data_IF_912139800259
#
_entry.id   IF_912139800259
#
_cell.length_a   1.000
_cell.length_b   1.000
_cell.length_c   1.000
_cell.angle_alpha   90.00
_cell.angle_beta   90.00
_cell.angle_gamma   90.00
#
_symmetry.space_group_name_H-M   'P 1'
#
loop_
_entity.id
_entity.type
_entity.pdbx_description
1 polymer ?
#
# COMPACT_ATOMS: atom_id res chain seq x y z
N UNK A 1 -37.43 9.72 -12.31
CA UNK A 1 -36.19 9.08 -12.83
C UNK A 1 -35.29 10.42 -12.98
N UNK A 2 -34.18 10.00 -12.43
CA UNK A 2 -33.15 11.09 -12.25
C UNK A 2 -32.24 10.73 -13.50
N UNK A 3 -32.07 12.18 -14.26
CA UNK A 3 -31.07 11.93 -16.12
C UNK A 3 -29.94 11.34 -15.01
N UNK A 4 -29.41 10.15 -15.74
CA UNK A 4 -27.70 10.15 -15.75
C UNK A 4 -26.85 10.42 -16.35
N UNK A 5 -26.53 11.55 -16.23
CA UNK A 5 -25.12 12.37 -16.60
C UNK A 5 -24.72 11.70 -17.29
N UNK A 6 -24.41 11.86 -18.48
CA UNK A 6 -23.30 11.32 -19.30
C UNK A 6 -21.53 11.90 -18.50
N UNK A 7 -21.07 10.94 -18.09
CA UNK A 7 -19.27 11.15 -17.19
C UNK A 7 -18.91 11.31 -18.66
N UNK A 8 -18.31 12.46 -17.98
CA UNK A 8 -17.59 13.39 -19.37
C UNK A 8 -16.09 12.47 -19.64
N UNK A 9 -15.09 11.99 -20.55
CA UNK A 9 -14.51 11.39 -21.08
C UNK A 9 -13.57 12.40 -21.38
N UNK A 10 -12.04 11.63 -21.09
CA UNK A 10 -10.53 12.34 -21.64
C UNK A 10 -9.86 11.39 -21.50
N UNK A 11 -9.12 11.63 -23.17
CA UNK A 11 -8.05 10.53 -22.81
C UNK A 11 -6.45 10.81 -23.20
N UNK A 12 -5.60 10.09 -22.93
CA UNK A 12 -4.23 10.49 -22.86
C UNK A 12 -3.48 9.76 -23.59
N UNK A 13 -2.26 9.47 -23.46
CA UNK A 13 -1.48 8.44 -24.24
C UNK A 13 -2.00 6.93 -23.37
N UNK A 14 -2.21 7.20 -22.03
CA UNK A 14 -1.82 5.29 -20.97
C UNK A 14 -3.06 5.78 -20.53
N UNK A 15 -4.10 6.70 -20.55
CA UNK A 15 -5.68 6.43 -19.38
C UNK A 15 -6.40 6.95 -20.74
N UNK A 16 -7.92 6.55 -20.15
CA UNK A 16 -8.89 7.02 -20.34
C UNK A 16 -10.10 7.08 -19.18
N UNK A 17 -10.31 8.34 -19.15
CA UNK A 17 -11.01 8.78 -17.98
C UNK A 17 -12.42 9.39 -18.04
N UNK A 18 -13.14 8.33 -17.51
CA UNK A 18 -14.45 9.12 -16.99
C UNK A 18 -14.98 9.76 -15.74
N UNK A 19 -15.26 10.62 -15.35
CA UNK A 19 -15.24 11.56 -14.58
C UNK A 19 -16.46 12.32 -14.31
N UNK A 20 -16.97 13.32 -13.59
CA UNK A 20 -18.42 13.68 -13.39
C UNK A 20 -17.99 15.44 -14.34
N UNK A 21 -17.19 15.84 -14.33
CA UNK A 21 -16.96 16.86 -15.24
C UNK A 21 -15.87 16.74 -16.32
N UNK A 22 -15.96 17.42 -17.67
CA UNK A 22 -14.77 17.14 -18.39
C UNK A 22 -13.76 17.75 -18.23
N UNK A 23 -13.69 19.18 -16.83
CA UNK A 23 -12.44 19.50 -16.48
C UNK A 23 -11.27 18.87 -15.48
N UNK A 24 -12.45 17.69 -14.89
CA UNK A 24 -12.06 16.89 -14.01
C UNK A 24 -11.50 15.71 -14.39
N UNK A 25 -12.25 14.64 -15.37
CA UNK A 25 -11.52 14.28 -16.20
C UNK A 25 -10.13 14.55 -16.95
N UNK A 26 -9.78 15.77 -17.22
CA UNK A 26 -8.43 16.36 -17.87
C UNK A 26 -7.57 16.06 -16.75
N UNK A 27 -7.93 16.83 -15.44
CA UNK A 27 -7.23 17.10 -14.44
C UNK A 27 -6.47 15.53 -14.14
N UNK A 28 -7.27 14.79 -13.93
CA UNK A 28 -7.20 13.43 -13.67
C UNK A 28 -6.12 12.97 -14.27
N UNK A 29 -6.80 12.76 -15.40
CA UNK A 29 -5.64 11.85 -16.24
C UNK A 29 -4.24 12.53 -16.76
N UNK A 30 -4.37 14.00 -16.67
CA UNK A 30 -2.77 15.05 -16.68
C UNK A 30 -2.02 14.72 -15.43
N UNK A 31 -2.49 14.42 -14.27
CA UNK A 31 -2.34 13.53 -12.92
C UNK A 31 -1.58 12.69 -13.31
N UNK A 32 -2.23 11.75 -13.42
CA UNK A 32 -1.99 10.06 -13.75
C UNK A 32 -0.57 9.90 -14.67
N UNK A 33 -0.80 10.95 -16.01
CA UNK A 33 -0.03 10.69 -16.95
C UNK A 33 1.54 11.42 -15.84
N UNK A 34 1.27 12.36 -15.30
CA UNK A 34 2.66 13.04 -14.85
C UNK A 34 3.43 12.27 -13.53
N UNK A 35 2.51 11.59 -12.99
CA UNK A 35 2.18 10.46 -12.00
C UNK A 35 3.30 9.46 -12.13
N UNK A 36 2.63 8.65 -13.89
CA UNK A 36 3.40 7.56 -14.28
C UNK A 36 4.97 7.81 -15.00
N UNK A 37 5.17 8.66 -15.27
CA UNK A 37 6.83 9.59 -15.55
C UNK A 37 7.31 9.52 -14.14
N UNK A 38 7.05 10.38 -13.06
CA UNK A 38 7.54 10.52 -12.30
C UNK A 38 7.91 9.73 -11.32
N UNK A 39 6.79 9.23 -10.81
CA UNK A 39 6.74 7.85 -9.78
C UNK A 39 8.12 6.48 -10.82
N UNK A 40 7.79 6.33 -12.11
CA UNK A 40 8.50 5.75 -12.76
C UNK A 40 10.03 5.45 -12.83
N UNK A 41 10.41 7.13 -13.16
CA UNK A 41 11.72 7.55 -12.90
C UNK A 41 12.22 7.40 -11.39
N UNK A 42 11.74 7.55 -10.21
CA UNK A 42 11.53 7.51 -9.08
C UNK A 42 12.34 6.28 -8.68
N UNK A 43 10.96 5.19 -9.44
CA UNK A 43 11.35 3.88 -8.43
C UNK A 43 12.08 3.04 -9.45
N UNK A 44 12.66 3.30 -10.73
CA UNK A 44 13.48 2.72 -11.63
C UNK A 44 14.08 3.13 -12.19
N UNK A 45 14.51 3.97 -11.68
CA UNK A 45 15.63 5.18 -12.60
C UNK A 45 15.17 5.44 -13.84
N UNK A 46 14.10 5.14 -14.66
CA UNK A 46 13.58 5.68 -16.20
C UNK A 46 12.09 5.02 -16.03
N UNK A 47 11.32 6.45 -17.64
CA UNK A 47 10.29 6.10 -17.60
C UNK A 47 10.11 4.73 -17.80
N UNK A 48 8.93 4.24 -18.43
CA UNK A 48 8.17 3.44 -18.69
C UNK A 48 7.39 3.65 -20.05
N UNK A 49 7.30 2.35 -20.81
CA UNK A 49 6.66 2.81 -22.18
C UNK A 49 5.37 2.61 -22.11
N UNK A 50 5.21 3.40 -23.43
CA UNK A 50 3.70 3.39 -23.62
C UNK A 50 2.66 2.65 -23.61
N UNK A 51 1.50 2.23 -22.81
CA UNK A 51 1.03 0.59 -22.99
C UNK A 51 0.13 0.79 -24.35
N UNK A 52 0.37 -0.69 -24.82
CA UNK A 52 -0.91 -0.58 -26.12
C UNK A 52 -2.15 -0.17 -25.96
N UNK A 53 -2.77 -0.52 -24.60
CA UNK A 53 -3.87 -0.23 -24.54
C UNK A 53 -3.97 1.02 -23.57
N UNK A 54 -4.98 2.00 -23.21
CA UNK A 54 -4.43 2.89 -22.33
C UNK A 54 -5.38 1.93 -20.62
N UNK A 55 -5.31 2.35 -19.61
CA UNK A 55 -6.04 1.88 -18.51
C UNK A 55 -7.50 3.06 -18.65
N UNK A 56 -8.79 2.40 -18.41
CA UNK A 56 -9.42 3.00 -17.99
C UNK A 56 -9.31 3.50 -16.72
N UNK A 57 -10.03 4.65 -16.41
CA UNK A 57 -10.19 5.28 -14.90
C UNK A 57 -11.39 5.81 -14.45
N UNK A 58 -12.12 5.16 -14.14
CA UNK A 58 -13.52 5.43 -13.40
C UNK A 58 -13.63 6.02 -11.80
N UNK A 59 -13.96 7.64 -12.47
CA UNK A 59 -13.70 8.25 -10.88
C UNK A 59 -14.91 9.13 -10.16
N UNK A 60 -15.26 8.16 -9.38
CA UNK A 60 -16.65 8.70 -8.42
C UNK A 60 -16.00 9.76 -7.05
N UNK A 61 -16.39 11.37 -7.85
CA UNK A 61 -15.52 12.01 -6.93
C UNK A 61 -16.58 13.32 -6.26
N UNK A 62 -16.53 13.44 -4.87
CA UNK A 62 -17.55 14.35 -4.04
C UNK A 62 -16.41 14.40 -2.71
N UNK A 63 -16.98 15.72 -2.17
CA UNK A 63 -16.12 16.70 -1.38
C UNK A 63 -15.88 15.49 0.39
N UNK A 64 -17.07 15.16 0.42
CA UNK A 64 -17.29 14.10 1.51
C UNK A 64 -16.90 12.40 1.34
N UNK A 65 -16.83 11.83 0.45
CA UNK A 65 -16.26 10.57 -0.35
C UNK A 65 -14.80 10.54 0.27
N UNK A 66 -14.56 9.00 1.24
CA UNK A 66 -13.29 8.63 1.42
C UNK A 66 -12.68 8.70 0.47
N UNK A 67 -11.02 8.95 0.64
CA UNK A 67 -10.31 8.30 -0.25
C UNK A 67 -9.84 6.55 -0.63
N UNK A 68 -10.05 5.94 -1.77
CA UNK A 68 -9.79 5.00 -1.91
C UNK A 68 -9.57 4.88 -3.96
N UNK A 69 -9.37 3.65 -4.18
CA UNK A 69 -9.17 2.88 -5.30
C UNK A 69 -9.00 1.26 -5.42
N UNK A 70 -8.93 1.09 -6.73
CA UNK A 70 -9.01 -0.26 -6.96
C UNK A 70 -8.46 -0.02 -8.23
N UNK A 71 -7.16 -0.85 -9.00
CA UNK A 71 -6.49 -1.19 -9.95
C UNK A 71 -6.09 -2.55 -10.36
N UNK A 72 -6.69 -2.96 -10.98
CA UNK A 72 -6.76 -4.63 -11.80
C UNK A 72 -6.21 -4.86 -12.72
N UNK A 73 -5.41 -5.73 -13.01
CA UNK A 73 -4.75 -6.30 -14.29
C UNK A 73 -4.93 -7.69 -14.41
N UNK A 74 -4.13 -8.15 -14.99
CA UNK A 74 -3.92 -9.69 -15.95
C UNK A 74 -2.14 -9.93 -16.18
N UNK A 75 -1.79 -10.61 -15.73
CA UNK A 75 -0.13 -11.50 -15.82
C UNK A 75 -0.53 -12.56 -17.42
N UNK A 76 -0.50 -12.44 -18.39
CA UNK A 76 -0.15 -13.83 -19.10
C UNK A 76 1.34 -13.89 -19.82
N UNK A 77 1.61 -14.75 -19.67
CA UNK A 77 3.63 -15.14 -20.30
C UNK A 77 4.31 -13.97 -20.17
N UNK A 78 4.33 -13.66 -18.95
CA UNK A 78 5.07 -12.10 -18.35
C UNK A 78 5.28 -11.19 -19.40
N UNK A 79 3.52 -10.58 -19.53
CA UNK A 79 2.98 -9.53 -19.92
C UNK A 79 1.79 -9.26 -19.06
N UNK A 80 1.54 -7.97 -18.83
CA UNK A 80 0.73 -7.49 -17.83
C UNK A 80 -0.57 -6.52 -19.13
N UNK A 81 -1.78 -6.85 -18.80
CA UNK A 81 -2.58 -6.13 -19.76
C UNK A 81 -3.94 -5.95 -18.65
N UNK A 82 -5.11 -5.46 -19.34
CA UNK A 82 -6.50 -6.09 -19.40
C UNK A 82 -6.34 -4.49 -18.15
N UNK A 83 -5.76 -3.47 -17.74
CA UNK A 83 -5.92 -2.58 -16.79
C UNK A 83 -7.29 -2.17 -16.86
N UNK A 84 -7.83 -1.84 -15.36
CA UNK A 84 -8.68 -1.21 -14.93
C UNK A 84 -8.45 -0.27 -13.48
N UNK A 85 -8.90 0.85 -13.59
CA UNK A 85 -8.90 1.32 -12.37
C UNK A 85 -10.27 1.89 -12.32
N UNK A 86 -10.51 2.06 -10.53
CA UNK A 86 -11.73 2.74 -9.97
C UNK A 86 -10.98 3.66 -8.75
N UNK A 87 -11.28 4.77 -8.93
CA UNK A 87 -10.75 5.97 -8.22
C UNK A 87 -12.26 6.42 -7.44
N UNK A 88 -12.14 7.02 -6.19
CA UNK A 88 -12.67 7.91 -5.22
C UNK A 88 -12.14 8.57 -4.40
N UNK A 89 -13.35 9.60 -4.08
CA UNK A 89 -12.96 10.35 -3.00
C UNK A 89 -12.94 12.20 -3.23
N UNK A 90 -12.60 13.09 -2.59
CA UNK A 90 -12.44 14.62 -2.72
C UNK A 90 -11.64 14.78 -3.78
N UNK A 91 -11.94 16.14 -4.74
CA UNK A 91 -11.06 16.34 -5.77
C UNK A 91 -9.54 16.31 -5.27
N UNK A 92 -9.30 17.03 -3.72
CA UNK A 92 -7.80 16.80 -3.47
C UNK A 92 -7.34 15.77 -3.31
N UNK A 93 -7.97 14.65 -2.34
CA UNK A 93 -7.74 13.28 -2.05
C UNK A 93 -7.37 12.42 -3.48
N UNK A 94 -8.65 12.84 -4.49
CA UNK A 94 -7.76 11.56 -5.67
C UNK A 94 -6.84 12.49 -6.35
N UNK A 95 -6.53 13.58 -6.67
CA UNK A 95 -5.27 13.72 -7.16
C UNK A 95 -4.10 13.84 -6.70
N UNK A 96 -3.85 14.17 -5.25
CA UNK A 96 -2.54 13.77 -4.32
C UNK A 96 -2.37 12.55 -3.82
N UNK A 97 -3.57 11.56 -3.87
CA UNK A 97 -3.40 10.41 -2.68
C UNK A 97 -3.48 9.43 -3.62
N UNK A 98 -4.84 9.49 -4.34
CA UNK A 98 -5.44 7.86 -5.04
C UNK A 98 -4.65 7.87 -6.44
N UNK A 99 -5.04 9.01 -7.49
CA UNK A 99 -4.11 8.60 -8.67
C UNK A 99 -2.51 7.91 -8.21
N UNK A 100 -1.70 9.05 -7.46
CA UNK A 100 -0.31 8.25 -7.10
C UNK A 100 -0.21 6.68 -6.57
N UNK A 101 -1.03 6.39 -5.85
CA UNK A 101 -0.73 5.00 -5.14
C UNK A 101 -1.61 4.33 -6.51
N UNK A 102 -2.42 4.24 -7.36
CA UNK A 102 -3.26 3.45 -7.97
C UNK A 102 -2.49 3.27 -9.41
N UNK A 103 -1.48 4.14 -10.03
CA UNK A 103 -0.88 4.46 -10.69
C UNK A 103 0.66 3.64 -10.32
N UNK A 104 1.00 3.70 -8.97
CA UNK A 104 2.43 2.99 -9.10
C UNK A 104 2.16 1.50 -8.74
N UNK A 105 0.95 1.24 -8.58
CA UNK A 105 0.22 -0.53 -8.71
C UNK A 105 0.61 -0.44 -10.10
N UNK A 106 0.12 -0.01 -11.27
CA UNK A 106 0.70 -0.36 -12.53
C UNK A 106 2.02 0.03 -13.06
N UNK A 107 3.02 0.51 -12.63
CA UNK A 107 4.37 0.82 -12.52
C UNK A 107 4.66 -0.61 -12.08
N UNK A 108 4.67 -1.03 -10.85
CA UNK A 108 5.16 -2.34 -10.14
C UNK A 108 4.86 -3.62 -11.36
N UNK A 109 3.74 -3.80 -11.66
CA UNK A 109 3.26 -4.92 -12.82
C UNK A 109 4.09 -4.56 -13.91
N UNK A 110 3.88 -3.19 -14.70
CA UNK A 110 4.89 -3.08 -15.69
C UNK A 110 6.51 -3.78 -15.60
N UNK A 111 7.12 -3.07 -14.40
CA UNK A 111 8.13 -3.81 -14.08
C UNK A 111 8.46 -5.14 -13.76
N UNK A 112 7.52 -5.87 -13.09
CA UNK A 112 7.88 -7.00 -12.09
C UNK A 112 7.23 -8.17 -12.82
N UNK A 113 6.09 -7.82 -13.96
CA UNK A 113 5.31 -8.50 -14.91
C UNK A 113 4.94 -10.07 -13.87
N UNK A 114 4.87 -9.87 -12.48
CA UNK A 114 4.14 -10.75 -11.48
C UNK A 114 3.26 -10.73 -10.60
N UNK A 115 3.04 -11.56 -9.54
CA UNK A 115 2.62 -10.65 -8.67
C UNK A 115 3.11 -10.17 -7.65
N UNK A 116 3.36 -8.99 -7.02
CA UNK A 116 4.13 -9.17 -5.92
C UNK A 116 2.86 -9.51 -4.58
N UNK A 117 3.97 -9.89 -3.58
CA UNK A 117 3.53 -10.14 -1.93
C UNK A 117 2.94 -8.70 -1.60
N UNK A 118 1.57 -8.96 -1.18
CA UNK A 118 0.76 -8.12 -0.72
C UNK A 118 1.15 -6.96 0.12
N UNK A 119 2.15 -6.87 0.90
CA UNK A 119 2.39 -6.22 1.63
C UNK A 119 3.64 -5.09 1.76
N UNK A 120 4.33 -5.72 0.32
CA UNK A 120 5.86 -4.78 -0.21
C UNK A 120 4.52 -3.92 -1.44
N UNK A 121 3.44 -4.72 -2.59
CA UNK A 121 2.61 -3.67 -3.27
C UNK A 121 2.13 -2.77 -2.69
N UNK A 122 1.14 -2.53 -1.73
CA UNK A 122 0.42 -2.03 -0.80
C UNK A 122 1.40 -1.24 -0.19
N UNK A 123 2.44 -1.72 0.76
CA UNK A 123 2.69 -0.82 1.52
C UNK A 123 4.06 0.00 0.86
N UNK A 124 4.42 0.16 -0.71
CA UNK A 124 5.14 0.81 -1.14
C UNK A 124 3.91 2.33 -2.06
N UNK A 125 2.95 1.24 -2.23
CA UNK A 125 1.76 2.30 -3.22
C UNK A 125 1.51 3.33 -2.20
N UNK A 126 1.33 3.02 -0.67
CA UNK A 126 0.86 4.05 0.62
C UNK A 126 1.98 4.88 0.92
N UNK A 127 3.22 4.59 0.31
CA UNK A 127 4.45 5.72 0.70
C UNK A 127 4.86 6.98 -0.41
N UNK A 128 3.29 6.94 -1.38
CA UNK A 128 2.94 8.31 -2.21
C UNK A 128 2.03 8.86 -2.40
N UNK A 129 1.37 8.20 -0.95
CA UNK A 129 -0.22 9.07 -0.69
C UNK A 129 0.43 10.08 0.14
N UNK A 130 -0.97 11.05 0.34
CA UNK A 130 -0.67 11.87 1.44
C UNK A 130 -0.64 11.99 2.34
N UNK A 131 0.19 13.09 2.71
CA UNK A 131 0.44 12.92 4.29
C UNK A 131 -0.46 13.07 5.54
N UNK A 132 -1.72 13.31 5.11
CA UNK A 132 -3.13 12.99 6.07
C UNK A 132 -3.37 11.79 6.37
N UNK A 133 -3.33 10.77 4.83
CA UNK A 133 -4.07 9.25 4.58
C UNK A 133 -2.73 8.39 5.22
N UNK A 134 -1.67 9.03 5.12
CA UNK A 134 -0.44 8.15 5.90
C UNK A 134 -0.62 8.15 6.87
N UNK A 135 -0.58 9.28 7.85
CA UNK A 135 -1.03 9.57 9.18
C UNK A 135 -2.13 8.37 10.13
N UNK A 136 -3.24 7.90 8.99
CA UNK A 136 -4.35 7.27 9.21
C UNK A 136 -3.63 5.63 9.92
N UNK A 137 -2.87 5.39 8.18
CA UNK A 137 -2.44 3.97 8.40
C UNK A 137 -1.62 3.81 9.72
N UNK A 138 -0.39 4.69 9.97
CA UNK A 138 0.31 5.48 11.12
C UNK A 138 -0.42 5.20 12.64
N UNK A 139 -1.25 5.35 12.74
CA UNK A 139 -2.01 5.70 13.92
C UNK A 139 -2.61 4.28 13.85
N UNK A 140 -3.68 3.51 12.85
CA UNK A 140 -3.96 2.16 12.90
C UNK A 140 -2.95 1.12 13.49
N UNK A 141 -1.75 1.34 12.34
CA UNK A 141 -0.18 0.35 13.11
C UNK A 141 -0.22 0.58 14.71
N UNK A 142 -0.06 1.54 15.15
CA UNK A 142 -0.14 1.49 16.95
C UNK A 142 -1.31 0.48 17.83
N UNK A 143 -2.60 0.90 17.28
CA UNK A 143 -3.80 0.07 17.56
C UNK A 143 -3.31 -1.24 17.39
N UNK A 144 -3.15 -2.07 15.85
CA UNK A 144 -3.11 -3.29 15.94
C UNK A 144 -2.26 -3.68 16.48
N UNK A 145 -1.03 -3.20 16.61
CA UNK A 145 0.72 -4.18 17.24
C UNK A 145 0.02 -3.69 18.94
N UNK A 146 -0.65 -2.60 19.85
CA UNK A 146 -1.01 -2.97 20.87
C UNK A 146 -2.21 -4.03 21.25
N UNK A 147 -2.67 -4.38 20.07
CA UNK A 147 -4.25 -5.53 20.48
C UNK A 147 -3.95 -6.60 19.95
N UNK A 148 -2.98 -7.43 19.49
CA UNK A 148 -2.00 -8.37 19.20
C UNK A 148 -2.65 -8.44 17.59
N UNK A 149 -2.76 -7.77 16.61
CA UNK A 149 -3.53 -8.07 15.48
C UNK A 149 -2.41 -7.57 14.34
N UNK A 150 -1.28 -7.31 14.98
CA UNK A 150 -0.13 -7.50 14.26
C UNK A 150 -0.06 -8.45 13.48
N UNK A 151 1.16 -8.76 11.95
CA UNK A 151 1.08 -9.61 10.93
C UNK A 151 2.63 -9.79 11.54
N UNK A 152 2.69 -11.26 11.90
CA UNK A 152 3.87 -12.21 12.12
C UNK A 152 4.53 -11.78 10.61
N UNK A 153 6.13 -11.39 10.15
CA UNK A 153 6.62 -11.24 8.87
C UNK A 153 7.12 -12.59 8.60
N UNK A 154 7.17 -14.17 9.27
CA UNK A 154 7.12 -15.09 7.96
C UNK A 154 5.85 -15.14 7.67
N UNK A 155 4.54 -14.90 8.03
CA UNK A 155 3.69 -15.03 7.33
C UNK A 155 3.00 -14.07 6.33
N UNK A 156 3.75 -12.47 7.15
CA UNK A 156 3.52 -11.22 5.61
C UNK A 156 4.03 -11.12 4.31
N UNK A 157 5.37 -11.74 4.86
CA UNK A 157 5.94 -12.00 3.48
C UNK A 157 5.40 -13.20 2.63
N UNK A 158 4.96 -14.54 2.79
CA UNK A 158 4.45 -15.51 2.53
C UNK A 158 3.03 -15.12 1.59
N UNK A 159 2.50 -14.20 2.30
CA UNK A 159 1.61 -13.88 1.33
C UNK A 159 0.97 -12.98 0.32
N UNK A 160 -0.14 -14.42 -0.92
CA UNK A 160 -0.30 -13.88 -2.26
C UNK A 160 -1.18 -13.47 -2.22
N UNK A 161 -2.41 -13.81 -1.01
CA UNK A 161 -4.00 -13.22 -1.37
C UNK A 161 -3.89 -12.33 0.38
N UNK A 162 -5.00 -11.20 0.13
CA UNK A 162 -5.23 -11.39 1.00
C UNK A 162 -6.23 -11.36 1.98
N UNK A 163 -5.66 -10.94 3.01
CA UNK A 163 -5.91 -11.70 4.29
C UNK A 163 -7.71 -11.21 4.82
N UNK A 164 -8.00 -11.65 5.71
CA UNK A 164 -9.84 -11.59 5.85
C UNK A 164 -9.61 -9.98 6.36
N UNK A 165 -8.34 -9.90 7.40
CA UNK A 165 -8.72 -8.44 7.93
C UNK A 165 -7.42 -7.83 7.20
N UNK A 166 -7.77 -6.95 6.18
CA UNK A 166 -6.73 -6.32 5.32
C UNK A 166 -6.47 -5.13 6.20
N UNK A 167 -6.35 -4.47 6.82
CA UNK A 167 -6.20 -2.82 7.29
C UNK A 167 -4.97 -3.14 8.15
N UNK A 168 -4.46 -4.24 9.10
CA UNK A 168 -3.13 -4.61 9.35
C UNK A 168 -2.01 -5.02 8.43
N UNK A 169 -2.46 -5.43 6.98
CA UNK A 169 -1.79 -5.41 5.96
C UNK A 169 -1.12 -4.26 5.37
N UNK A 170 -2.16 -3.31 5.51
CA UNK A 170 -2.09 -1.98 4.81
C UNK A 170 -0.96 -1.13 5.75
N UNK A 171 -1.44 -1.29 7.22
CA UNK A 171 -0.44 -0.20 7.97
C UNK A 171 0.59 -1.05 8.19
N UNK A 172 0.89 -2.22 8.45
CA UNK A 172 2.22 -3.02 8.59
C UNK A 172 3.24 -2.70 6.97
N UNK A 173 2.28 -3.53 6.64
CA UNK A 173 2.99 -3.16 5.18
C UNK A 173 3.33 -1.68 4.65
N UNK A 174 2.86 -0.70 4.87
CA UNK A 174 2.94 0.73 4.56
C UNK A 174 4.61 1.08 5.57
N UNK A 175 4.49 0.61 6.57
CA UNK A 175 5.62 1.36 7.96
C UNK A 175 6.41 0.11 7.46
N UNK A 176 6.77 -1.17 7.39
CA UNK A 176 7.66 -1.71 6.66
C UNK A 176 8.08 -1.24 5.53
N UNK A 177 7.73 -1.24 4.44
CA UNK A 177 8.09 -0.32 3.17
C UNK A 177 8.75 0.89 3.15
N UNK A 178 8.61 1.70 4.19
CA UNK A 178 8.90 3.10 4.76
C UNK A 178 10.24 2.75 4.94
N UNK A 179 10.15 1.46 6.13
CA UNK A 179 11.65 1.31 7.16
C UNK A 179 12.69 0.87 5.85
N UNK A 180 12.30 0.17 5.02
CA UNK A 180 13.12 -0.65 4.21
C UNK A 180 13.58 0.75 3.09
N UNK A 181 12.72 1.32 2.55
CA UNK A 181 13.20 2.32 1.73
C UNK A 181 14.10 3.19 2.32
N UNK A 182 13.96 4.00 3.58
CA UNK A 182 14.78 4.74 4.53
C UNK A 182 15.88 4.34 4.51
N UNK A 183 16.73 2.68 5.09
CA UNK A 183 17.79 2.77 4.59
C UNK A 183 18.39 2.36 3.37
N UNK A 184 17.61 2.25 2.37
CA UNK A 184 18.67 1.87 0.85
C UNK A 184 17.98 2.52 -0.03
N UNK A 185 16.48 3.40 0.07
CA UNK A 185 16.46 3.90 -0.92
C UNK A 185 15.38 2.34 -1.57
N UNK A 186 14.35 3.47 -2.71
CA UNK A 186 13.38 2.77 -3.66
C UNK A 186 13.45 2.02 -4.46
N UNK A 187 15.10 2.22 -5.17
CA UNK A 187 16.05 1.57 -6.18
C UNK A 187 16.34 0.44 -5.59
N UNK A 188 17.43 0.11 -4.07
CA UNK A 188 17.32 -0.75 -3.65
C UNK A 188 16.02 -1.87 -3.27
N UNK A 189 15.41 -1.33 -2.55
CA UNK A 189 13.94 -2.14 -2.50
C UNK A 189 13.18 -2.74 -3.67
N UNK A 190 12.83 -2.31 -4.63
CA UNK A 190 12.96 -2.45 -5.81
C UNK A 190 13.63 -3.86 -6.88
N UNK A 191 14.63 -3.81 -6.26
CA UNK A 191 15.83 -4.72 -6.65
C UNK A 191 16.10 -6.42 -5.63
N UNK A 192 15.74 -5.37 -4.39
CA UNK A 192 15.21 -6.45 -2.94
C UNK A 192 13.87 -7.17 -3.54
N UNK A 193 13.12 -6.98 -4.05
CA UNK A 193 11.92 -7.30 -4.38
C UNK A 193 12.40 -8.47 -5.60
N UNK A 194 12.49 -7.70 -6.86
CA UNK A 194 12.69 -8.97 -7.54
C UNK A 194 13.56 -9.63 -7.88
N UNK A 195 14.87 -9.90 -6.44
CA UNK A 195 15.31 -10.90 -6.44
C UNK A 195 14.42 -11.64 -5.46
N UNK A 196 13.99 -11.29 -4.51
CA UNK A 196 13.30 -12.40 -3.67
C UNK A 196 11.69 -13.34 -4.35
N UNK A 197 11.54 -12.53 -5.28
CA UNK A 197 10.47 -12.84 -6.49
C UNK A 197 11.05 -14.16 -7.21
N UNK A 198 12.65 -14.26 -7.52
CA UNK A 198 13.12 -15.62 -8.31
C UNK A 198 13.19 -16.74 -7.95
N UNK A 199 13.19 -17.26 -6.48
CA UNK A 199 13.52 -17.99 -5.70
C UNK A 199 11.84 -17.95 -4.27
N UNK A 200 11.58 -17.19 -4.13
CA UNK A 200 10.47 -17.04 -3.09
C UNK A 200 11.37 -17.20 -1.96
N UNK A 201 12.63 -17.37 -1.64
CA UNK A 201 13.27 -16.90 -0.37
C UNK A 201 13.58 -15.79 0.05
N UNK A 202 12.85 -15.23 1.12
CA UNK A 202 12.54 -13.64 1.66
C UNK A 202 13.82 -13.80 2.56
N UNK A 203 13.74 -14.89 3.38
CA UNK A 203 15.21 -15.06 4.57
C UNK A 203 16.60 -14.43 3.68
N UNK A 204 17.02 -15.07 2.49
CA UNK A 204 17.55 -14.92 1.57
C UNK A 204 17.94 -13.20 1.39
N UNK A 205 17.04 -13.46 0.85
CA UNK A 205 17.27 -11.88 -0.19
C UNK A 205 16.66 -10.75 1.30
N UNK A 206 16.35 -10.70 2.23
CA UNK A 206 16.87 -9.87 3.32
C UNK A 206 18.32 -9.66 4.01
N UNK A 207 18.48 -10.76 4.27
CA UNK A 207 20.01 -10.81 4.48
C UNK A 207 21.12 -10.23 3.69
N UNK A 208 20.88 -10.63 2.16
CA UNK A 208 21.68 -10.07 1.03
C UNK A 208 21.90 -8.65 0.61
N UNK A 209 20.62 -7.80 0.96
CA UNK A 209 20.17 -6.64 0.45
C UNK A 209 20.29 -5.49 1.70
N UNK A 210 19.60 -6.34 2.73
CA UNK A 210 19.41 -5.31 4.29
C UNK A 210 20.41 -5.81 5.43
N UNK A 211 21.34 -6.85 5.37
CA UNK A 211 21.75 -7.48 6.16
C UNK A 211 21.41 -8.03 7.62
N UNK A 212 20.24 -8.80 7.59
CA UNK A 212 18.94 -9.21 8.46
C UNK A 212 19.60 -10.96 8.13
N UNK A 213 20.21 -11.41 9.28
CA UNK A 213 19.90 -12.65 9.36
C UNK A 213 18.81 -13.65 9.13
N UNK A 214 17.62 -12.93 9.39
CA UNK A 214 16.17 -13.73 9.33
C UNK A 214 15.33 -12.58 9.65
N UNK A 215 13.94 -13.25 9.27
CA UNK A 215 13.42 -12.36 9.02
C UNK A 215 12.60 -11.69 10.80
N UNK A 216 12.97 -12.50 11.49
CA UNK A 216 12.63 -12.21 12.94
C UNK A 216 13.61 -11.42 13.26
N UNK A 217 14.70 -10.93 13.07
CA UNK A 217 15.63 -10.12 13.40
C UNK A 217 15.02 -9.15 12.86
N UNK A 218 14.74 -8.85 11.60
CA UNK A 218 13.85 -7.75 11.02
C UNK A 218 13.03 -7.59 11.47
N UNK A 219 12.06 -8.09 11.82
CA UNK A 219 10.68 -7.74 12.74
C UNK A 219 11.28 -6.88 13.97
N UNK A 220 12.24 -7.53 14.80
CA UNK A 220 12.18 -7.27 16.20
C UNK A 220 13.28 -5.46 15.82
N UNK A 221 13.89 -5.41 14.58
CA UNK A 221 14.51 -4.48 14.77
C UNK A 221 13.58 -3.01 13.63
N UNK A 222 12.61 -3.58 13.33
CA UNK A 222 11.14 -2.44 13.15
C UNK A 222 10.46 -2.41 14.19
N UNK A 223 10.25 -2.84 14.86
CA UNK A 223 9.47 -3.49 16.43
C UNK A 223 10.31 -2.04 17.23
N UNK A 224 11.60 -2.01 17.56
CA UNK A 224 11.84 -1.09 18.14
C UNK A 224 11.76 0.53 16.79
N UNK A 225 12.57 0.01 16.23
CA UNK A 225 12.08 1.83 15.04
C UNK A 225 10.13 2.39 15.20
N UNK A 226 9.81 1.00 15.48
CA UNK A 226 8.51 1.99 16.07
C UNK A 226 8.22 2.40 17.04
N UNK A 227 8.30 1.33 17.87
CA UNK A 227 8.52 1.75 19.46
C UNK A 227 9.34 3.24 20.16
N UNK A 228 10.49 3.55 19.23
CA UNK A 228 11.40 4.86 19.37
C UNK A 228 10.11 5.96 18.40
N UNK A 229 9.11 5.88 18.15
CA UNK A 229 8.73 7.00 17.32
C UNK A 229 8.68 7.29 15.84
N UNK A 230 9.72 5.95 15.35
CA UNK A 230 10.22 6.38 14.15
C UNK A 230 10.80 7.71 13.46
N UNK A 231 12.00 7.24 14.30
CA UNK A 231 12.76 8.42 14.03
C UNK A 231 13.68 8.46 12.13
N UNK A 232 13.51 9.45 11.76
CA UNK A 232 14.24 9.51 10.41
C UNK A 232 15.38 8.65 10.46
N UNK A 233 15.30 7.97 9.16
CA UNK A 233 16.29 6.61 8.64
C UNK A 233 17.49 7.60 8.25
N UNK A 234 18.74 7.87 8.29
CA UNK A 234 19.56 8.31 7.62
C UNK A 234 20.29 7.04 6.32
N UNK A 235 20.32 6.96 5.42
CA UNK A 235 20.57 5.82 4.38
C UNK A 235 21.76 5.31 5.24
N UNK A 236 22.38 4.52 5.09
CA UNK A 236 23.71 4.00 5.56
C UNK A 236 24.45 4.13 4.18
N UNK A 237 25.58 5.10 4.09
CA UNK A 237 26.08 5.55 2.85
C UNK A 237 26.31 5.12 1.65
N UNK A 238 26.12 5.13 0.63
CA UNK A 238 27.15 4.74 -0.45
C UNK A 238 28.52 4.94 -0.12
N UNK A 239 29.09 4.33 0.80
CA UNK A 239 30.89 3.97 0.34
C UNK A 239 31.12 4.07 -0.66
N UNK A 240 30.86 5.30 -1.70
CA UNK A 240 31.84 5.01 -2.81
C UNK A 240 33.48 4.06 -2.89
N UNK A 241 33.36 2.84 -2.91
CA UNK A 241 34.12 1.94 -2.73
C UNK A 241 34.15 2.12 -4.52
N UNK A 242 35.68 2.57 -5.07
CA UNK A 242 36.30 2.40 -6.21
C UNK A 242 36.15 1.57 -6.95
N UNK A 243 35.07 1.27 -8.34
CA UNK A 243 35.54 0.23 -9.08
C UNK A 243 36.46 0.06 -9.76
N UNK A 244 37.38 -1.27 -9.45
CA UNK A 244 38.38 -1.65 -10.36
C UNK A 244 37.72 -2.90 -11.22
N UNK A 245 38.05 -2.46 -12.58
CA UNK A 245 37.15 -2.98 -13.83
C UNK A 245 37.79 -3.97 -13.98
N UNK A 246 37.49 -5.71 -14.02
CA UNK A 246 37.96 -6.38 -15.43
C UNK A 246 36.49 -6.90 -15.96
N UNK A 247 37.03 -7.54 -17.50
CA UNK A 247 35.63 -7.77 -17.91
C UNK A 247 35.34 -8.92 -18.12
N UNK A 248 33.86 -8.96 -18.41
CA UNK A 248 33.19 -10.02 -19.13
C UNK A 248 32.70 -11.06 -20.17
N UNK A 249 32.44 -11.80 -20.42
CA UNK A 249 32.53 -13.20 -20.82
C UNK A 249 31.13 -13.48 -21.10
N UNK A 250 30.42 -14.37 -21.96
CA UNK A 250 29.25 -14.35 -23.03
C UNK A 250 28.24 -15.30 -22.29
N UNK A 251 27.03 -15.62 -22.74
CA UNK A 251 25.87 -15.87 -22.47
C UNK A 251 25.01 -17.20 -23.20
N UNK A 252 25.06 -18.30 -23.22
CA UNK A 252 24.62 -18.93 -23.97
C UNK A 252 23.03 -19.71 -23.50
N UNK A 253 22.16 -19.53 -24.54
CA UNK A 253 20.74 -19.84 -24.12
C UNK A 253 20.38 -20.98 -24.47
N UNK A 254 18.85 -21.26 -23.91
CA UNK A 254 18.65 -22.52 -24.54
C UNK A 254 16.75 -22.35 -24.34
N UNK A 255 16.21 -22.67 -25.25
CA UNK A 255 14.89 -22.41 -25.77
C UNK A 255 13.39 -23.78 -24.63
N UNK A 256 12.44 -23.80 -24.77
CA UNK A 256 11.51 -24.21 -25.48
C UNK A 256 10.41 -25.09 -24.10
N UNK A 257 9.38 -25.28 -23.67
CA UNK A 257 8.52 -25.69 -22.74
C UNK A 257 7.02 -25.09 -23.10
N UNK A 258 6.19 -26.19 -23.05
CA UNK A 258 4.91 -25.96 -23.22
C UNK A 258 4.02 -24.91 -22.24
N UNK A 259 2.42 -24.75 -22.38
CA UNK A 259 1.54 -23.82 -21.80
C UNK A 259 0.69 -24.97 -20.66
N UNK A 260 0.32 -24.13 -19.54
CA UNK A 260 -1.02 -25.01 -19.35
C UNK A 260 -1.94 -23.70 -19.54
N UNK A 261 -3.40 -24.17 -20.03
CA UNK A 261 -4.30 -22.67 -20.20
C UNK A 261 -4.88 -22.60 -18.39
N UNK A 262 -4.75 -21.15 -18.04
CA UNK A 262 -4.91 -20.99 -16.93
C UNK A 262 -5.99 -19.98 -17.00
N UNK A 263 -7.25 -20.54 -15.84
CA UNK A 263 -8.27 -19.96 -15.63
C UNK A 263 -8.70 -18.39 -15.24
N UNK A 264 -8.94 -17.36 -15.73
CA UNK A 264 -9.19 -16.18 -15.12
C UNK A 264 -9.55 -15.71 -13.94
N UNK A 265 -8.61 -15.34 -13.02
CA UNK A 265 -9.13 -14.56 -11.83
C UNK A 265 -8.00 -13.29 -11.65
N UNK A 266 -8.78 -12.23 -11.71
CA UNK A 266 -7.88 -10.48 -11.27
C UNK A 266 -7.42 -11.39 -10.36
N UNK A 267 -5.91 -10.34 -10.55
CA UNK A 267 -4.74 -10.70 -9.54
C UNK A 267 -5.18 -9.83 -7.91
N UNK A 268 -5.67 -8.94 -8.14
CA UNK A 268 -6.43 -7.64 -7.62
C UNK A 268 -7.53 -7.63 -7.42
N UNK A 269 -8.23 -8.15 -6.57
CA UNK A 269 -9.56 -8.54 -6.25
C UNK A 269 -10.30 -7.14 -5.53
N UNK A 270 -11.34 -7.04 -6.54
CA UNK A 270 -11.68 -5.20 -5.68
C UNK A 270 -11.82 -5.35 -4.08
N UNK A 271 -11.04 -4.37 -3.79
CA UNK A 271 -11.72 -4.21 -2.67
C UNK A 271 -12.51 -3.61 -1.88
N UNK A 272 -13.83 -4.16 -2.20
CA UNK A 272 -15.65 -4.01 -2.18
C UNK A 272 -15.37 -3.67 -0.54
N UNK A 273 -14.68 -4.41 0.35
CA UNK A 273 -14.61 -4.27 1.78
C UNK A 273 -14.72 -2.91 2.70
N UNK A 274 -13.55 -1.90 1.74
CA UNK A 274 -13.46 -0.23 2.46
C UNK A 274 -14.50 0.32 2.25
N UNK A 275 -15.52 0.68 3.35
CA UNK A 275 -16.29 1.22 3.12
C UNK A 275 -16.01 2.37 4.42
N UNK A 276 -16.05 3.79 3.92
CA UNK A 276 -15.42 4.76 5.20
C UNK A 276 -16.45 4.59 6.36
N UNK A 277 -15.98 4.45 7.23
CA UNK A 277 -16.29 4.62 9.23
C UNK A 277 -17.07 6.11 8.50
N UNK A 278 -18.62 6.43 9.13
CA UNK A 278 -18.83 7.78 9.50
C UNK A 278 -18.41 8.09 11.03
N UNK A 279 -16.91 8.46 11.38
CA UNK A 279 -16.58 9.01 12.07
C UNK A 279 -17.17 10.29 12.86
N UNK A 280 -18.28 9.44 14.00
CA UNK A 280 -19.01 10.36 14.79
C UNK A 280 -18.09 11.53 15.53
N UNK A 281 -18.29 12.78 15.66
CA UNK A 281 -17.80 13.54 16.26
C UNK A 281 -17.12 13.80 17.74
N UNK A 282 -15.66 13.34 17.83
CA UNK A 282 -15.21 13.24 19.08
C UNK A 282 -15.93 14.31 19.62
N UNK A 283 -16.85 15.00 20.88
CA UNK A 283 -17.02 15.18 21.45
C UNK A 283 -15.70 15.77 22.47
N UNK A 284 -15.03 16.90 22.55
CA UNK A 284 -14.31 16.78 23.91
C UNK A 284 -14.96 17.03 25.10
N UNK A 285 -13.98 16.12 25.85
CA UNK A 285 -14.56 16.18 27.46
C UNK A 285 -15.11 17.63 27.99
N UNK A 286 -15.77 17.91 28.87
CA UNK A 286 -16.31 19.08 29.24
C UNK A 286 -15.45 19.23 30.33
N UNK A 287 -14.71 20.92 30.22
CA UNK A 287 -13.47 21.22 31.54
C UNK A 287 -14.38 21.20 32.47
N UNK A 288 -13.03 20.26 33.40
CA UNK A 288 -13.81 19.92 35.07
C UNK A 288 -13.40 21.33 35.76
N UNK A 289 -14.77 21.97 35.90
CA UNK A 289 -14.25 23.08 37.01
C UNK A 289 -13.81 22.93 38.54
N UNK A 290 -13.07 23.72 38.45
CA UNK A 290 -12.31 22.94 40.13
C UNK A 290 -12.89 23.96 41.05
N UNK A 291 -14.03 23.65 41.94
CA UNK A 291 -14.67 24.30 42.96
C UNK A 291 -16.12 23.28 42.86
N UNK A 292 -16.14 22.83 43.84
CA UNK A 292 -16.69 22.04 44.44
C UNK A 292 -16.69 21.51 45.94
N UNK A 293 -16.14 21.27 46.91
CA UNK A 293 -16.39 20.17 47.64
C UNK A 293 -17.61 20.61 48.49
N UNK A 294 -18.63 19.76 49.18
CA UNK A 294 -19.06 19.19 50.37
C UNK A 294 -19.92 17.57 50.22
N UNK A 295 -19.72 17.12 51.34
CA UNK A 295 -21.05 16.51 51.66
C UNK A 295 -20.91 14.78 51.72
N UNK A 296 -20.77 14.29 52.83
CA UNK A 296 -20.89 12.92 53.24
C UNK A 296 -22.33 12.49 53.25
N UNK A 297 -22.27 10.78 53.41
CA UNK A 297 -23.02 9.93 53.97
C UNK A 297 -23.47 8.90 52.77
N UNK A 298 -24.27 7.79 52.75
CA UNK A 298 -24.17 6.94 53.28
C UNK A 298 -24.58 5.53 52.89
N UNK A 299 -24.02 4.26 53.61
CA UNK A 299 -24.86 2.88 53.96
C UNK A 299 -24.09 1.93 52.79
N UNK A 300 -23.75 0.98 53.44
CA UNK A 300 -23.34 -0.79 52.99
C UNK A 300 -24.67 -1.25 53.17
N UNK A 301 -24.47 -2.30 52.72
CA UNK A 301 -25.83 -4.09 52.67
C UNK A 301 -25.52 -4.85 51.82
N UNK A 302 -24.75 -5.69 52.37
CA UNK A 302 -23.95 -6.87 51.36
C UNK A 302 -25.01 -7.91 51.90
N UNK A 303 -24.83 -9.00 50.96
CA UNK A 303 -25.62 -10.31 51.22
C UNK A 303 -27.24 -10.96 50.66
N UNK A 304 -26.77 -11.69 49.96
CA UNK A 304 -27.29 -13.28 49.85
C UNK A 304 -26.79 -13.91 48.53
N UNK A 305 -25.75 -14.84 48.35
CA UNK A 305 -25.92 -16.05 48.76
C UNK A 305 -27.66 -17.16 48.26
N UNK A 306 -27.17 -18.22 47.16
CA UNK A 306 -26.69 -19.26 47.17
C UNK A 306 -27.61 -20.16 47.28
N UNK A 307 -28.03 -21.03 46.26
CA UNK A 307 -28.52 -22.86 46.16
C UNK A 307 -28.74 -23.38 44.83
N UNK A 308 -28.04 -23.94 43.81
CA UNK A 308 -27.88 -25.52 44.52
C UNK A 308 -28.61 -26.70 43.63
N UNK A 309 -27.93 -27.48 42.96
CA UNK A 309 -28.06 -28.79 42.27
C UNK A 309 -28.98 -28.84 41.36
N UNK A 310 -28.04 -29.86 40.06
CA UNK A 310 -27.16 -30.92 40.45
C UNK A 310 -26.82 -31.17 39.11
#
# INVERSE_FOLDING_TARGET
MPLAADAAGYRTANFTVAAPTPQLAKEIGDAAEQCRRDLAIEWLGREIPNWTKPCPIHADVHPNLGAGGATSFIFDQGQVFGWEMKIQGSRERVLDSVVPHEVTHTIFATHFRQPLPRWADEGACTTVEHHSEIAKQERMLIDFLKTSRGIPFNDMFAMKEYPRDVLPLYAQGHSLARYLIGQRGKRAFMTFLGDGLQDGNWPRAIREHYEYDHLLALQNSWLDWVKSGRPEIQPAGTTMLASAETPALPATAIAGGAKPQATLRSVYGENAAWRPQKLKPIVPPAAVDPRASTGAAGYDASLARESTRR
#
